data_IF_762048523068
#
_entry.id   IF_762048523068
#
_cell.length_a   1.000
_cell.length_b   1.000
_cell.length_c   1.000
_cell.angle_alpha   90.00
_cell.angle_beta   90.00
_cell.angle_gamma   90.00
#
_symmetry.space_group_name_H-M   'P 1'
#
loop_
_entity.id
_entity.type
_entity.pdbx_description
1 polymer ?
#
# COMPACT_ATOMS: atom_id res chain seq x y z
N UNK A 1 -28.33 43.62 16.40
CA UNK A 1 -27.73 42.46 16.03
C UNK A 1 -27.93 41.16 15.19
N UNK A 2 -28.95 41.43 14.80
CA UNK A 2 -29.69 39.94 14.07
C UNK A 2 -28.55 40.00 12.19
N UNK A 3 -28.71 41.42 11.94
CA UNK A 3 -27.57 41.53 10.82
C UNK A 3 -25.94 41.03 10.62
N UNK A 4 -25.70 41.52 12.08
CA UNK A 4 -24.21 41.03 12.22
C UNK A 4 -23.47 39.74 12.41
N UNK A 5 -24.82 38.42 13.26
CA UNK A 5 -24.78 37.01 12.95
C UNK A 5 -24.58 36.93 11.86
N UNK A 6 -25.82 37.43 10.78
CA UNK A 6 -26.24 36.75 9.31
C UNK A 6 -24.29 36.94 8.50
N UNK A 7 -23.98 38.02 9.06
CA UNK A 7 -22.44 38.62 7.99
C UNK A 7 -21.28 37.29 8.42
N UNK A 8 -21.32 36.82 9.75
CA UNK A 8 -20.47 36.21 10.22
C UNK A 8 -20.63 34.96 9.75
N UNK A 9 -21.71 34.13 9.81
CA UNK A 9 -22.62 33.07 9.06
C UNK A 9 -21.90 32.67 7.58
N UNK A 10 -21.97 34.01 6.78
CA UNK A 10 -22.06 33.55 5.44
C UNK A 10 -20.04 33.95 5.55
N UNK A 11 -19.46 34.47 6.14
CA UNK A 11 -17.59 34.64 6.48
C UNK A 11 -17.66 32.53 6.36
N UNK A 12 -18.09 31.84 7.10
CA UNK A 12 -17.61 30.71 7.00
C UNK A 12 -17.61 29.76 6.23
N UNK A 13 -19.00 29.77 5.73
CA UNK A 13 -19.47 29.32 4.22
C UNK A 13 -17.97 29.34 3.27
N UNK A 14 -17.84 30.65 3.06
CA UNK A 14 -16.56 31.01 2.15
C UNK A 14 -15.06 30.77 2.99
N UNK A 15 -14.51 29.72 3.71
CA UNK A 15 -13.11 29.65 4.30
C UNK A 15 -13.19 28.38 2.82
N UNK A 16 -11.98 28.63 2.19
CA UNK A 16 -11.71 27.76 1.18
C UNK A 16 -11.34 26.33 1.74
N UNK A 17 -11.81 25.64 1.42
CA UNK A 17 -10.96 24.22 1.96
C UNK A 17 -9.93 23.88 1.52
N UNK A 18 -8.32 24.59 1.89
CA UNK A 18 -7.40 24.60 1.53
C UNK A 18 -7.33 22.85 1.39
N UNK A 19 -7.58 22.51 0.38
CA UNK A 19 -6.75 21.27 0.35
C UNK A 19 -5.47 21.09 0.04
N UNK A 20 -4.90 20.65 1.31
CA UNK A 20 -3.22 20.50 1.55
C UNK A 20 -2.70 20.60 0.23
N UNK A 21 -2.13 21.22 -0.36
CA UNK A 21 -1.74 21.15 -2.18
C UNK A 21 0.28 19.81 -1.58
N UNK A 22 0.21 18.92 -2.05
CA UNK A 22 0.99 18.16 -1.75
C UNK A 22 2.24 17.95 -2.46
N UNK A 23 3.32 19.11 -2.03
CA UNK A 23 4.86 19.37 -2.76
C UNK A 23 5.49 18.35 -2.21
N UNK A 24 6.86 17.71 -2.49
CA UNK A 24 7.99 17.33 -2.39
C UNK A 24 8.63 17.89 -1.04
N UNK A 25 8.76 18.78 -0.99
CA UNK A 25 8.78 19.55 0.71
C UNK A 25 7.80 19.35 1.53
N UNK A 26 6.82 19.44 1.43
CA UNK A 26 5.48 18.30 2.65
C UNK A 26 5.85 17.08 3.05
N UNK A 27 5.90 16.19 1.81
CA UNK A 27 6.47 14.88 2.18
C UNK A 27 7.90 14.45 2.63
N UNK A 28 8.86 15.54 2.34
CA UNK A 28 10.25 15.42 3.27
C UNK A 28 10.23 16.05 4.79
N UNK A 29 9.48 16.68 4.94
CA UNK A 29 9.49 17.76 6.10
C UNK A 29 8.61 17.46 7.01
N UNK A 30 7.93 16.23 7.13
CA UNK A 30 6.96 15.91 8.00
C UNK A 30 6.92 14.09 7.76
N UNK A 31 7.75 13.67 8.66
CA UNK A 31 7.87 11.96 8.52
C UNK A 31 6.89 11.43 9.38
N UNK A 32 6.65 12.28 10.38
CA UNK A 32 5.42 11.70 11.14
C UNK A 32 4.26 11.77 10.62
N UNK A 33 3.77 12.74 9.47
CA UNK A 33 2.74 12.17 8.53
C UNK A 33 2.51 11.27 7.40
N UNK A 34 4.04 11.49 6.76
CA UNK A 34 4.55 10.54 5.41
C UNK A 34 5.89 9.65 5.52
N UNK A 35 5.06 8.38 5.80
CA UNK A 35 6.65 7.32 6.16
C UNK A 35 7.02 7.43 4.64
N UNK A 36 8.36 6.74 4.55
CA UNK A 36 9.27 6.77 3.76
C UNK A 36 9.04 5.10 3.73
N UNK A 37 8.90 4.59 2.42
CA UNK A 37 8.70 3.50 2.49
C UNK A 37 10.16 3.25 1.11
N UNK A 38 11.06 2.29 1.26
CA UNK A 38 12.53 2.03 0.95
C UNK A 38 11.72 1.37 -0.35
N UNK A 39 12.26 1.58 -1.64
CA UNK A 39 12.63 1.39 -2.72
C UNK A 39 13.60 1.21 -3.59
N UNK A 40 13.77 0.18 -4.39
CA UNK A 40 14.76 0.15 -4.95
C UNK A 40 14.85 0.53 -6.63
N UNK A 41 13.70 1.78 -6.79
CA UNK A 41 13.59 2.24 -8.23
C UNK A 41 13.93 3.63 -8.35
N UNK A 42 14.29 4.14 -9.06
CA UNK A 42 14.90 5.77 -9.46
C UNK A 42 13.02 6.56 -8.73
N UNK A 43 12.43 6.14 -7.64
CA UNK A 43 11.33 7.27 -7.54
C UNK A 43 11.70 6.84 -5.34
N UNK A 44 10.55 7.54 -4.89
CA UNK A 44 10.37 7.92 -3.80
C UNK A 44 9.09 7.79 -3.17
N UNK A 45 8.80 7.06 -2.82
CA UNK A 45 7.27 6.33 -1.94
C UNK A 45 7.56 6.75 -0.62
N UNK A 46 6.03 7.51 -0.54
CA UNK A 46 5.57 8.04 1.13
C UNK A 46 4.06 7.17 1.31
N UNK A 47 4.17 6.85 2.44
CA UNK A 47 2.76 6.53 2.75
C UNK A 47 2.37 7.08 3.97
N UNK A 48 0.77 7.63 3.96
CA UNK A 48 0.01 7.85 4.81
C UNK A 48 -0.70 7.46 6.06
N UNK A 49 -0.29 7.10 7.10
CA UNK A 49 -0.48 6.26 8.10
C UNK A 49 -2.39 6.41 8.50
N UNK A 50 -2.30 7.91 8.62
CA UNK A 50 -4.12 8.55 9.01
C UNK A 50 -4.91 8.23 8.22
N UNK A 51 -4.66 7.99 6.64
CA UNK A 51 -5.11 8.02 5.87
C UNK A 51 -5.76 6.07 5.41
N UNK A 52 -5.25 5.32 6.42
CA UNK A 52 -5.48 4.10 6.26
C UNK A 52 -6.89 3.39 6.95
N UNK A 53 -7.47 2.79 6.18
CA UNK A 53 -8.53 2.15 7.04
C UNK A 53 -9.04 0.87 6.76
N UNK A 54 -9.44 -0.34 7.27
CA UNK A 54 -10.37 -1.32 7.52
C UNK A 54 -11.31 -1.03 7.25
N UNK A 55 -11.88 -1.48 5.68
CA UNK A 55 -12.55 -1.72 4.98
C UNK A 55 -13.50 -2.70 5.14
N UNK A 56 -12.91 -3.93 5.48
CA UNK A 56 -12.88 -5.34 5.68
C UNK A 56 -12.41 -6.38 6.12
N UNK A 57 -13.22 -6.69 7.61
CA UNK A 57 -12.35 -7.81 8.02
C UNK A 57 -13.38 -8.97 8.32
N UNK A 58 -12.68 -10.39 7.31
CA UNK A 58 -13.44 -11.07 7.28
C UNK A 58 -12.79 -12.56 6.92
N UNK A 59 -11.57 -13.06 8.31
CA UNK A 59 -10.97 -14.11 8.00
C UNK A 59 -11.38 -15.00 7.12
N UNK A 60 -10.27 -15.48 5.99
CA UNK A 60 -9.33 -15.28 5.78
C UNK A 60 -8.76 -13.93 4.59
N UNK A 61 -9.93 -13.28 4.08
CA UNK A 61 -9.68 -12.03 3.47
C UNK A 61 -10.35 -10.62 4.05
N UNK A 62 -9.55 -9.73 3.54
CA UNK A 62 -9.22 -8.36 4.18
C UNK A 62 -9.14 -7.43 3.18
N UNK A 63 -10.34 -6.05 3.53
CA UNK A 63 -9.49 -5.12 2.42
C UNK A 63 -9.16 -3.99 3.29
N UNK A 64 -7.87 -3.60 2.90
CA UNK A 64 -7.18 -2.14 3.53
C UNK A 64 -7.44 -1.00 2.32
N UNK A 65 -7.91 0.21 2.61
CA UNK A 65 -8.42 1.68 1.73
C UNK A 65 -7.05 2.48 2.12
N UNK A 66 -6.05 2.62 1.87
CA UNK A 66 -5.05 3.43 1.84
C UNK A 66 -4.41 4.69 0.59
N UNK A 67 -3.77 5.45 1.21
CA UNK A 67 -3.10 6.65 0.67
C UNK A 67 -1.84 6.88 0.24
N UNK A 68 -1.10 6.69 -0.36
CA UNK A 68 0.31 6.45 -0.43
C UNK A 68 0.61 7.54 -1.96
N UNK A 69 2.18 8.43 -1.89
CA UNK A 69 2.73 9.18 -2.94
C UNK A 69 3.54 8.51 -3.41
N UNK A 70 3.38 8.57 -4.92
CA UNK A 70 4.98 7.71 -6.16
C UNK A 70 5.65 9.43 -6.36
N UNK A 71 6.34 9.60 -6.14
CA UNK A 71 7.46 10.45 -6.72
C UNK A 71 8.52 10.43 -7.59
N UNK A 72 7.78 10.81 -9.15
CA UNK A 72 8.59 10.72 -10.28
C UNK A 72 9.25 12.03 -10.73
N UNK A 73 10.24 11.43 -9.90
CA UNK A 73 11.77 13.19 -10.45
C UNK A 73 11.59 13.65 -11.60
N UNK A 74 11.82 11.99 -12.75
CA UNK A 74 11.74 12.76 -14.11
C UNK A 74 10.66 13.24 -14.86
N UNK A 75 9.56 13.55 -14.28
CA UNK A 75 8.26 13.95 -14.59
C UNK A 75 7.84 14.82 -14.02
N UNK A 76 8.79 15.32 -13.02
CA UNK A 76 8.44 15.92 -11.99
C UNK A 76 6.92 16.07 -11.38
N UNK A 77 6.61 15.04 -11.19
CA UNK A 77 5.20 14.55 -10.51
C UNK A 77 5.65 13.94 -9.18
N UNK A 78 4.11 13.81 -8.53
CA UNK A 78 3.73 13.48 -7.63
C UNK A 78 2.36 12.60 -7.74
N UNK A 79 2.25 11.21 -7.62
CA UNK A 79 0.76 10.94 -7.84
C UNK A 79 0.53 10.69 -6.21
N UNK A 80 -0.11 10.98 -6.17
CA UNK A 80 -1.38 10.65 -4.73
C UNK A 80 -2.53 9.84 -5.18
N UNK A 81 -2.01 8.38 -4.79
CA UNK A 81 -3.13 7.21 -4.95
C UNK A 81 -3.87 7.02 -3.46
N UNK A 82 -4.93 6.90 -3.98
CA UNK A 82 -5.55 6.20 -3.09
C UNK A 82 -6.39 4.98 -3.51
N UNK A 83 -6.22 3.76 -2.87
CA UNK A 83 -6.91 2.76 -3.62
C UNK A 83 -7.01 1.60 -2.61
N UNK A 84 -7.76 0.55 -2.77
CA UNK A 84 -8.22 -0.57 -1.65
C UNK A 84 -7.28 -1.96 -2.64
N UNK A 85 -6.37 -2.45 -1.19
CA UNK A 85 -6.24 -4.07 -0.98
C UNK A 85 -6.58 -4.80 -0.58
N UNK A 86 -7.06 -5.84 -1.62
CA UNK A 86 -7.81 -7.03 -1.02
C UNK A 86 -6.62 -8.23 -0.51
N UNK A 87 -7.22 -8.63 0.14
CA UNK A 87 -5.75 -9.57 0.88
C UNK A 87 -6.74 -11.02 1.11
N UNK A 88 -6.45 -12.53 0.66
CA UNK A 88 -6.36 -13.63 1.03
C UNK A 88 -5.46 -13.70 1.98
N UNK A 89 -5.76 -14.04 3.28
CA UNK A 89 -4.14 -14.61 4.18
C UNK A 89 -3.86 -16.17 3.65
N UNK A 90 -4.67 -16.72 2.62
CA UNK A 90 -4.73 -18.07 2.56
C UNK A 90 -3.00 -18.36 1.87
N UNK A 91 -3.02 -16.78 1.01
CA UNK A 91 -1.34 -16.52 0.13
C UNK A 91 -0.73 -15.47 0.88
N UNK A 92 -0.95 -16.00 2.66
CA UNK A 92 0.19 -14.85 2.81
C UNK A 92 1.68 -15.37 3.25
N UNK A 93 2.65 -15.02 3.57
CA UNK A 93 3.74 -15.33 3.64
C UNK A 93 4.10 -16.34 4.81
N UNK A 94 3.40 -16.14 5.82
CA UNK A 94 3.19 -17.06 6.80
C UNK A 94 2.57 -18.60 6.66
N UNK A 95 1.37 -18.30 5.81
CA UNK A 95 0.74 -19.52 5.40
C UNK A 95 1.80 -20.73 4.29
N UNK A 96 2.15 -20.06 2.80
CA UNK A 96 2.76 -20.20 2.35
C UNK A 96 4.43 -20.64 2.87
N UNK A 97 4.63 -20.23 3.91
CA UNK A 97 6.16 -20.92 4.28
C UNK A 97 5.57 -22.49 4.88
N UNK A 98 4.37 -22.68 5.87
CA UNK A 98 3.66 -23.68 6.78
C UNK A 98 3.58 -24.38 5.60
N UNK A 99 2.33 -24.44 4.16
CA UNK A 99 2.44 -25.13 3.05
C UNK A 99 3.91 -25.81 2.42
N UNK A 100 4.51 -24.80 2.30
CA UNK A 100 5.94 -25.62 1.57
C UNK A 100 6.50 -26.40 2.13
N UNK A 101 6.58 -26.16 3.48
CA UNK A 101 7.50 -26.95 4.73
C UNK A 101 6.13 -28.29 4.73
N UNK A 102 5.16 -28.72 4.62
CA UNK A 102 4.11 -29.74 4.39
C UNK A 102 4.37 -30.39 3.16
N UNK A 103 4.30 -29.73 1.94
CA UNK A 103 4.58 -30.46 0.86
C UNK A 103 5.96 -30.94 0.95
N UNK A 104 6.90 -30.58 1.31
CA UNK A 104 8.54 -31.24 1.41
C UNK A 104 8.63 -32.20 2.42
N UNK A 105 7.78 -32.43 3.76
CA UNK A 105 7.84 -33.76 4.61
C UNK A 105 6.91 -34.51 3.97
N UNK A 106 5.96 -34.54 2.76
CA UNK A 106 4.88 -35.58 2.35
C UNK A 106 5.65 -36.20 1.04
N UNK A 107 6.24 -35.43 0.13
CA UNK A 107 7.17 -35.61 -0.69
C UNK A 107 8.06 -36.83 -0.24
N UNK A 108 9.16 -36.33 0.65
CA UNK A 108 9.83 -36.88 1.11
C UNK A 108 10.56 -36.74 2.59
N UNK A 109 9.93 -37.48 3.79
CA UNK A 109 10.42 -37.29 4.84
C UNK A 109 12.02 -37.56 5.22
N UNK A 110 12.96 -36.32 5.11
CA UNK A 110 14.03 -36.35 5.61
C UNK A 110 14.25 -36.09 6.96
N UNK A 111 15.33 -36.80 7.42
CA UNK A 111 16.29 -36.16 8.67
C UNK A 111 17.17 -35.10 8.24
N UNK A 112 17.49 -35.14 7.28
CA UNK A 112 18.51 -34.01 6.53
C UNK A 112 17.68 -32.47 6.35
N UNK A 113 18.50 -31.41 7.51
CA UNK A 113 17.68 -30.56 7.20
C UNK A 113 18.32 -29.58 6.39
N UNK A 114 19.61 -29.68 6.02
CA UNK A 114 19.94 -29.00 4.73
C UNK A 114 19.09 -29.19 3.33
N UNK A 115 18.44 -30.69 2.92
CA UNK A 115 17.83 -30.67 1.97
C UNK A 115 16.06 -30.36 2.14
N UNK A 116 15.98 -30.21 3.54
CA UNK A 116 14.42 -29.63 3.80
C UNK A 116 13.90 -28.46 4.01
N UNK A 117 15.61 -27.66 4.23
CA UNK A 117 15.66 -26.08 4.13
C UNK A 117 15.44 -25.69 2.77
N UNK A 118 16.09 -26.03 1.79
CA UNK A 118 16.15 -25.98 0.67
C UNK A 118 15.26 -26.14 -0.32
N UNK A 119 14.32 -27.23 -0.28
CA UNK A 119 13.18 -27.65 -1.06
C UNK A 119 11.96 -27.09 -0.50
N UNK A 120 11.63 -26.27 0.67
CA UNK A 120 11.05 -25.97 1.03
C UNK A 120 10.81 -24.50 0.74
N UNK A 121 12.13 -23.77 0.61
CA UNK A 121 12.57 -22.07 0.02
C UNK A 121 12.14 -22.42 -1.46
N UNK A 122 12.42 -23.47 -2.50
CA UNK A 122 12.25 -23.70 -3.67
C UNK A 122 10.54 -23.58 -3.84
N UNK A 123 9.60 -24.45 -3.08
CA UNK A 123 8.07 -24.77 -3.28
C UNK A 123 8.07 -23.12 -2.86
N UNK A 124 8.31 -22.54 -1.51
CA UNK A 124 8.20 -21.18 -1.56
C UNK A 124 7.73 -20.40 -2.62
N UNK A 125 9.25 -19.94 -3.08
CA UNK A 125 9.63 -19.30 -4.12
C UNK A 125 8.47 -19.75 -5.62
N UNK A 126 8.07 -20.55 -5.54
CA UNK A 126 7.08 -21.08 -6.52
C UNK A 126 6.15 -20.34 -6.23
N UNK A 127 5.52 -20.52 -5.18
CA UNK A 127 4.29 -20.78 -4.68
C UNK A 127 3.67 -18.74 -4.57
N UNK A 128 5.20 -18.29 -4.09
CA UNK A 128 4.83 -16.36 -4.30
C UNK A 128 5.05 -15.97 -5.87
N UNK A 129 5.62 -17.10 -6.81
CA UNK A 129 5.75 -16.27 -8.17
C UNK A 129 4.07 -16.29 -9.10
N UNK A 130 3.66 -17.69 -8.04
CA UNK A 130 2.07 -17.87 -8.77
C UNK A 130 0.81 -16.75 -8.35
N UNK A 131 0.98 -16.46 -7.33
CA UNK A 131 0.06 -15.37 -6.47
C UNK A 131 0.52 -14.65 -5.30
N UNK A 132 0.61 -13.43 -5.31
CA UNK A 132 0.87 -13.11 -4.05
C UNK A 132 -0.10 -12.53 -3.30
N UNK A 133 -1.25 -13.32 -3.23
CA UNK A 133 -2.45 -13.04 -2.44
C UNK A 133 -3.34 -11.29 -2.00
N UNK A 134 -2.55 -10.65 -3.17
CA UNK A 134 -2.65 -9.26 -3.05
C UNK A 134 -3.59 -8.90 -4.20
N UNK A 135 -4.38 -8.31 -4.48
CA UNK A 135 -4.49 -7.22 -5.34
C UNK A 135 -5.58 -5.94 -5.08
N UNK A 136 -5.07 -5.05 -6.25
CA UNK A 136 -5.84 -3.63 -5.96
C UNK A 136 -6.75 -3.23 -6.71
N UNK A 137 -7.61 -2.38 -6.10
CA UNK A 137 -9.14 -1.95 -6.84
C UNK A 137 -9.28 -0.72 -6.90
N UNK A 138 -10.45 0.12 -7.54
CA UNK A 138 -10.89 1.04 -7.86
C UNK A 138 -9.84 2.32 -6.83
N UNK A 139 -10.35 3.32 -6.43
CA UNK A 139 -9.98 4.69 -5.88
C UNK A 139 -9.45 5.90 -6.66
N UNK A 140 -8.77 6.48 -6.31
CA UNK A 140 -8.27 7.59 -7.17
C UNK A 140 -7.11 8.28 -7.19
N UNK A 141 -6.34 8.75 -8.26
CA UNK A 141 -5.40 9.17 -8.28
C UNK A 141 -5.10 10.82 -8.47
N UNK A 142 -4.68 11.01 -7.69
CA UNK A 142 -4.19 12.51 -8.16
C UNK A 142 -2.90 13.09 -8.03
N UNK A 143 -2.83 14.02 -9.66
CA UNK A 143 -1.41 14.58 -9.71
C UNK A 143 -0.90 15.73 -9.02
N UNK A 144 0.31 15.94 -8.94
CA UNK A 144 0.45 17.29 -8.37
C UNK A 144 1.95 17.42 -8.77
N UNK A 145 2.19 18.70 -8.81
CA UNK A 145 3.73 18.86 -9.89
C UNK A 145 4.38 18.89 -8.23
N UNK A 146 6.04 18.99 -8.23
CA UNK A 146 6.70 18.86 -7.16
C UNK A 146 6.74 19.71 -6.37
N UNK A 147 6.38 20.92 -6.63
CA UNK A 147 6.08 22.58 -5.92
C UNK A 147 4.55 22.29 -5.23
N UNK A 148 3.50 21.27 -5.45
CA UNK A 148 2.27 21.51 -4.94
C UNK A 148 1.20 21.61 -5.99
N UNK A 149 1.53 22.25 -6.94
CA UNK A 149 0.70 22.42 -8.38
C UNK A 149 -0.25 21.08 -8.62
N UNK A 150 -1.65 21.80 -8.30
CA UNK A 150 -2.40 20.48 -8.76
C UNK A 150 -2.68 20.07 -10.49
N UNK A 151 -2.29 19.17 -10.80
CA UNK A 151 -2.22 19.05 -12.42
C UNK A 151 -3.68 17.51 -12.73
N UNK A 152 -3.46 17.34 -12.28
CA UNK A 152 -5.02 16.27 -12.51
C UNK A 152 -5.56 15.68 -11.68
N UNK A 153 -7.04 15.01 -12.17
CA UNK A 153 -7.13 13.73 -11.22
C UNK A 153 -7.94 12.92 -12.02
N UNK A 154 -8.14 12.02 -11.77
CA UNK A 154 -8.51 10.51 -12.67
C UNK A 154 -8.97 9.80 -11.43
N UNK A 155 -10.31 8.59 -11.86
CA UNK A 155 -10.63 7.38 -10.90
C UNK A 155 -9.88 6.01 -11.47
N UNK A 156 -9.39 5.76 -10.84
CA UNK A 156 -8.98 4.39 -10.89
C UNK A 156 -9.73 3.16 -11.36
N UNK A 157 -9.47 2.35 -11.97
CA UNK A 157 -10.36 1.43 -12.43
C UNK A 157 -10.76 0.64 -11.44
N UNK A 158 -12.27 0.14 -11.64
CA UNK A 158 -12.68 -1.15 -10.66
C UNK A 158 -12.09 -2.50 -10.70
N UNK A 159 -11.67 -3.05 -11.79
CA UNK A 159 -11.07 -3.91 -12.03
C UNK A 159 -9.84 -4.39 -10.94
N UNK A 160 -10.54 -5.55 -10.08
CA UNK A 160 -9.31 -5.87 -9.70
C UNK A 160 -7.81 -6.66 -10.34
N UNK A 161 -6.57 -6.14 -10.01
CA UNK A 161 -5.29 -6.14 -10.77
C UNK A 161 -4.09 -6.57 -9.38
N UNK A 162 -3.95 -7.98 -9.92
CA UNK A 162 -2.88 -8.86 -8.70
C UNK A 162 -1.78 -7.35 -8.81
N UNK A 163 -1.51 -7.76 -7.51
CA UNK A 163 0.01 -7.00 -6.49
C UNK A 163 1.39 -7.47 -7.05
N UNK A 164 1.91 -7.62 -8.02
CA UNK A 164 3.34 -8.15 -7.92
C UNK A 164 4.70 -7.80 -7.18
N UNK A 165 4.84 -9.19 -6.26
CA UNK A 165 6.00 -9.16 -5.08
C UNK A 165 6.82 -8.37 -5.64
N UNK A 166 7.65 -7.77 -4.86
CA UNK A 166 8.86 -6.74 -5.55
C UNK A 166 8.23 -5.48 -6.03
N UNK A 167 7.47 -5.22 -6.38
CA UNK A 167 6.91 -3.91 -7.10
C UNK A 167 6.62 -2.67 -6.18
N UNK A 168 6.52 -2.04 -6.30
CA UNK A 168 6.66 -0.61 -5.69
C UNK A 168 5.27 -0.33 -4.62
N UNK A 169 3.89 -1.01 -5.38
CA UNK A 169 2.82 -1.16 -4.71
C UNK A 169 2.35 -2.73 -3.91
N UNK A 170 3.71 -3.68 -3.79
CA UNK A 170 3.57 -4.57 -3.19
C UNK A 170 4.25 -4.24 -1.96
N UNK A 171 4.74 -3.51 -1.78
CA UNK A 171 5.75 -2.49 -0.49
C UNK A 171 4.85 -1.64 -0.12
N UNK A 172 3.62 -0.97 -0.72
CA UNK A 172 2.60 -0.34 0.23
C UNK A 172 2.22 -0.85 0.72
N UNK A 173 1.25 -2.07 -0.34
CA UNK A 173 0.42 -2.90 0.32
C UNK A 173 0.66 -3.83 1.93
N UNK A 174 2.10 -4.33 1.81
CA UNK A 174 2.71 -5.02 2.70
C UNK A 174 2.81 -4.25 3.92
N UNK A 175 3.24 -2.76 3.68
CA UNK A 175 3.48 -1.96 4.35
C UNK A 175 1.45 -1.39 5.26
N UNK A 176 0.85 -1.38 4.81
CA UNK A 176 -0.35 -0.79 5.26
C UNK A 176 -1.14 -2.28 6.06
N UNK A 177 -0.70 -3.49 5.38
CA UNK A 177 -1.30 -4.77 6.03
C UNK A 177 -0.56 -4.88 7.61
N UNK A 178 1.21 -4.32 7.32
CA UNK A 178 1.84 -4.57 8.82
C UNK A 178 1.40 -3.48 9.55
N UNK A 179 0.83 -2.30 9.30
CA UNK A 179 0.58 -0.95 10.10
C UNK A 179 -0.66 -1.65 10.76
N UNK A 180 -1.83 -2.11 9.76
CA UNK A 180 -3.30 -2.10 10.78
C UNK A 180 -3.14 -3.72 11.29
N UNK A 181 -2.62 -4.65 10.93
CA UNK A 181 -2.25 -6.25 11.97
C UNK A 181 -1.24 -6.32 12.57
N UNK A 182 0.12 -5.33 12.66
CA UNK A 182 1.26 -5.64 13.38
C UNK A 182 2.17 -6.77 12.59
N UNK A 183 2.08 -7.18 11.49
CA UNK A 183 2.82 -8.09 11.19
C UNK A 183 2.62 -8.64 9.49
N UNK A 184 3.48 -8.79 8.32
CA UNK A 184 4.05 -8.48 7.22
C UNK A 184 2.52 -9.91 6.67
N UNK A 185 2.22 -8.92 5.42
CA UNK A 185 1.87 -10.41 4.76
C UNK A 185 2.40 -11.01 3.78
N UNK A 186 3.25 -10.16 3.20
CA UNK A 186 4.89 -11.02 2.38
C UNK A 186 5.91 -10.27 2.37
N UNK A 187 6.88 -11.22 2.10
CA UNK A 187 8.22 -10.73 1.93
C UNK A 187 8.73 -9.55 2.20
N UNK A 188 9.27 -8.25 2.93
CA UNK A 188 10.29 -7.41 1.90
C UNK A 188 11.09 -7.67 2.08
N UNK A 189 11.55 -7.79 0.09
CA UNK A 189 12.46 -7.70 0.03
C UNK A 189 13.31 -6.79 -0.70
N UNK A 190 14.62 -6.53 0.22
CA UNK A 190 14.96 -5.48 0.76
C UNK A 190 16.14 -5.64 -0.70
#
# INVERSE_FOLDING_TARGET
MKKIAILLLLTIIFLPFTSNAISLNVLKSHPELYTPIPTKQNMSIYYEPSQTKVIQYNPPYYTIETTSYYVAYQYNTIAEVTTYYNYDWNNSIENLIREAAIEVLNEKPSKDYEYFETASRKKLAEKLFNNSGITKVGGTTTYWALNGDYLNQEQNDNIPTEVKIGSPTSSVANFAFKQVYNKPFTLDIK
#
